data_IF_850325835389
#
_entry.id   IF_850325835389
#
_cell.length_a   1.000
_cell.length_b   1.000
_cell.length_c   1.000
_cell.angle_alpha   90.00
_cell.angle_beta   90.00
_cell.angle_gamma   90.00
#
_symmetry.space_group_name_H-M   'P 1'
#
loop_
_entity.id
_entity.type
_entity.pdbx_description
1 polymer ?
#
# COMPACT_ATOMS: atom_id res chain seq x y z
N UNK A 1 -68.07 -1.64 -33.71
CA UNK A 1 -67.39 -2.52 -34.97
C UNK A 1 -66.22 -1.16 -34.41
N UNK A 2 -65.13 -2.43 -33.88
CA UNK A 2 -63.27 -1.91 -33.53
C UNK A 2 -63.00 -1.68 -34.68
N UNK A 3 -61.72 -0.98 -34.42
CA UNK A 3 -60.66 -0.75 -35.42
C UNK A 3 -59.52 -1.28 -34.89
N UNK A 4 -59.08 -2.72 -35.46
CA UNK A 4 -57.79 -3.58 -35.02
C UNK A 4 -56.66 -2.67 -35.42
N UNK A 5 -55.83 -3.05 -34.07
CA UNK A 5 -54.61 -3.06 -33.85
C UNK A 5 -53.35 -3.16 -35.62
N UNK A 6 -52.08 -2.42 -35.37
CA UNK A 6 -50.89 -1.94 -35.93
C UNK A 6 -49.95 -1.47 -34.90
N UNK A 7 -49.59 -2.13 -34.19
CA UNK A 7 -47.86 -2.06 -32.67
C UNK A 7 -47.17 -3.44 -33.18
N UNK A 8 -47.00 -3.61 -33.91
CA UNK A 8 -45.78 -4.75 -34.45
C UNK A 8 -44.89 -4.57 -35.91
N UNK A 9 -44.20 -3.62 -35.85
CA UNK A 9 -43.19 -3.85 -36.73
C UNK A 9 -42.14 -3.08 -36.38
N UNK A 10 -41.06 -2.32 -35.65
CA UNK A 10 -39.92 -1.77 -35.25
C UNK A 10 -39.15 -2.24 -33.85
N UNK A 11 -39.11 -3.69 -33.74
CA UNK A 11 -38.15 -4.25 -32.75
C UNK A 11 -37.59 -5.28 -33.78
N UNK A 12 -37.50 -5.44 -35.11
CA UNK A 12 -37.34 -7.10 -35.54
C UNK A 12 -35.84 -6.57 -35.98
N UNK A 13 -35.30 -5.15 -36.48
CA UNK A 13 -34.36 -4.82 -36.90
C UNK A 13 -32.76 -5.11 -36.12
N UNK A 14 -33.11 -5.11 -34.68
CA UNK A 14 -31.78 -4.92 -33.74
C UNK A 14 -31.13 -5.77 -33.22
N UNK A 15 -31.70 -7.18 -34.22
CA UNK A 15 -31.40 -8.51 -33.11
C UNK A 15 -30.46 -9.38 -34.57
N UNK A 16 -30.14 -8.51 -35.28
CA UNK A 16 -29.46 -9.30 -36.91
C UNK A 16 -28.16 -8.78 -37.18
N UNK A 17 -27.42 -8.63 -36.48
CA UNK A 17 -26.03 -7.53 -36.41
C UNK A 17 -25.37 -8.39 -35.30
N UNK A 18 -25.44 -9.75 -35.34
CA UNK A 18 -24.63 -10.74 -34.96
C UNK A 18 -23.21 -10.14 -35.58
N UNK A 19 -22.12 -9.77 -35.31
CA UNK A 19 -21.15 -9.23 -35.90
C UNK A 19 -20.38 -10.57 -36.45
N UNK A 20 -20.64 -11.45 -37.93
CA UNK A 20 -19.59 -12.59 -38.60
C UNK A 20 -19.01 -12.20 -37.84
N UNK A 21 -17.66 -12.97 -36.92
CA UNK A 21 -16.28 -12.92 -36.38
C UNK A 21 -15.72 -13.29 -38.00
N UNK A 22 -14.75 -12.08 -38.37
CA UNK A 22 -13.98 -12.34 -39.83
C UNK A 22 -13.25 -13.46 -39.61
N UNK A 23 -13.47 -14.47 -39.92
CA UNK A 23 -12.09 -15.63 -40.05
C UNK A 23 -11.16 -15.08 -40.67
N UNK A 24 -10.19 -15.14 -39.67
CA UNK A 24 -8.96 -14.79 -40.33
C UNK A 24 -7.89 -15.91 -40.61
N UNK A 25 -7.10 -16.14 -41.56
CA UNK A 25 -5.87 -16.94 -41.43
C UNK A 25 -4.92 -16.76 -39.95
N UNK A 26 -4.53 -18.20 -39.54
CA UNK A 26 -3.37 -17.81 -38.45
C UNK A 26 -2.41 -17.11 -38.50
N UNK A 27 -1.88 -17.10 -39.70
CA UNK A 27 -0.34 -16.55 -40.08
C UNK A 27 -0.99 -15.12 -40.61
N UNK A 28 -2.02 -14.46 -41.08
CA UNK A 28 -2.47 -13.20 -41.09
C UNK A 28 -2.06 -11.81 -40.27
N UNK A 29 -1.42 -10.69 -40.97
CA UNK A 29 -1.38 -9.87 -40.56
C UNK A 29 -1.87 -9.35 -39.02
N UNK A 30 -3.62 -9.76 -39.52
CA UNK A 30 -4.54 -9.42 -38.66
C UNK A 30 -4.44 -10.14 -37.51
N UNK A 31 -4.73 -11.34 -37.56
CA UNK A 31 -4.43 -12.49 -36.79
C UNK A 31 -3.08 -12.48 -35.60
N UNK A 32 -1.96 -12.06 -36.49
CA UNK A 32 -0.91 -11.53 -34.92
C UNK A 32 -1.17 -10.57 -34.62
N UNK A 33 -1.68 -9.37 -35.21
CA UNK A 33 -2.37 -8.13 -34.06
C UNK A 33 -3.00 -8.96 -33.04
N UNK A 34 -3.75 -9.32 -33.14
CA UNK A 34 -4.86 -9.91 -32.40
C UNK A 34 -4.32 -10.86 -31.38
N UNK A 35 -3.17 -11.52 -31.64
CA UNK A 35 -2.44 -12.30 -30.74
C UNK A 35 -1.70 -11.60 -29.64
N UNK A 36 -1.00 -10.49 -30.28
CA UNK A 36 -0.18 -9.36 -29.36
C UNK A 36 -1.10 -9.03 -28.76
N UNK A 37 -2.25 -8.39 -28.99
CA UNK A 37 -3.23 -7.85 -28.16
C UNK A 37 -3.65 -8.63 -27.12
N UNK A 38 -3.96 -9.88 -27.10
CA UNK A 38 -4.18 -10.69 -26.31
C UNK A 38 -3.17 -11.20 -25.25
N UNK A 39 -1.61 -11.07 -25.76
CA UNK A 39 -0.49 -11.93 -25.09
C UNK A 39 -0.04 -10.40 -24.09
N UNK A 40 -0.35 -8.87 -24.45
CA UNK A 40 -0.48 -7.83 -23.59
C UNK A 40 -1.39 -8.22 -22.37
N UNK A 41 -2.98 -8.17 -23.17
CA UNK A 41 -4.06 -8.36 -21.90
C UNK A 41 -3.86 -9.07 -21.25
N UNK A 42 -3.14 -10.29 -21.28
CA UNK A 42 -3.07 -11.62 -20.41
C UNK A 42 -1.61 -11.48 -19.73
N UNK A 43 -0.63 -10.27 -19.65
CA UNK A 43 0.45 -9.81 -19.62
C UNK A 43 -0.14 -9.11 -18.11
N UNK A 44 -0.56 -7.77 -18.77
CA UNK A 44 -1.41 -7.26 -17.91
C UNK A 44 -2.13 -7.53 -16.58
N UNK A 45 -3.37 -8.22 -16.85
CA UNK A 45 -4.21 -8.95 -16.26
C UNK A 45 -3.17 -10.32 -15.28
N UNK A 46 -2.00 -10.69 -15.62
CA UNK A 46 -1.63 -11.62 -14.31
C UNK A 46 -0.66 -10.61 -13.83
N UNK A 47 -0.21 -9.24 -14.36
CA UNK A 47 0.61 -8.41 -12.90
C UNK A 47 -0.66 -7.78 -12.70
N UNK A 48 -1.34 -7.84 -12.88
CA UNK A 48 -2.64 -6.76 -11.47
C UNK A 48 -3.12 -8.04 -10.93
N UNK A 49 -2.84 -9.63 -11.06
CA UNK A 49 -3.46 -10.28 -10.16
C UNK A 49 -2.36 -10.55 -9.37
N UNK A 50 -0.86 -10.20 -9.34
CA UNK A 50 0.11 -10.71 -8.43
C UNK A 50 -0.07 -9.41 -7.57
N UNK A 51 -0.27 -8.15 -7.82
CA UNK A 51 -0.18 -7.03 -7.48
C UNK A 51 -1.74 -7.17 -6.18
N UNK A 52 -2.90 -7.37 -6.67
CA UNK A 52 -3.89 -8.08 -5.90
C UNK A 52 -3.58 -9.26 -4.70
N UNK A 53 -2.86 -9.98 -5.56
CA UNK A 53 -2.73 -11.05 -4.10
C UNK A 53 -1.50 -10.36 -3.28
N UNK A 54 -0.51 -9.54 -3.40
CA UNK A 54 0.58 -9.10 -2.25
C UNK A 54 -0.26 -8.50 -1.74
N UNK A 55 -1.17 -7.27 -1.51
CA UNK A 55 -1.58 -6.63 -1.01
C UNK A 55 -2.92 -7.75 -0.32
N UNK A 56 -3.79 -7.86 -0.47
CA UNK A 56 -4.42 -9.23 0.64
C UNK A 56 -3.69 -10.23 1.34
N UNK A 57 -2.23 -10.49 0.76
CA UNK A 57 -1.11 -11.54 1.87
C UNK A 57 -0.35 -10.50 2.81
N UNK A 58 -0.47 -8.87 2.32
CA UNK A 58 0.20 -8.05 3.28
C UNK A 58 -1.43 -7.55 4.62
N UNK A 59 -2.13 -7.55 4.16
CA UNK A 59 -3.63 -6.95 4.64
C UNK A 59 -3.97 -8.57 6.15
N UNK A 60 -3.87 -9.52 5.34
CA UNK A 60 -4.22 -10.62 5.87
C UNK A 60 -3.21 -11.36 7.18
N UNK A 61 -2.13 -10.55 6.77
CA UNK A 61 -0.73 -10.45 7.87
C UNK A 61 -1.34 -9.57 9.15
N UNK A 62 -1.23 -8.26 8.31
CA UNK A 62 -1.71 -6.89 9.19
C UNK A 62 -2.97 -7.49 10.04
N UNK A 63 -4.05 -7.80 9.41
CA UNK A 63 -5.09 -7.88 9.74
C UNK A 63 -4.98 -9.41 11.47
N UNK A 64 -4.12 -9.81 11.14
CA UNK A 64 -3.54 -10.99 12.26
C UNK A 64 -3.17 -10.28 13.41
N UNK A 65 -2.17 -9.34 13.25
CA UNK A 65 -1.82 -8.61 14.08
C UNK A 65 -2.55 -7.82 15.29
N UNK A 66 -3.02 -6.87 14.41
CA UNK A 66 -4.61 -6.23 14.71
C UNK A 66 -5.50 -6.73 15.81
N UNK A 67 -5.84 -8.60 15.30
CA UNK A 67 -7.17 -9.23 15.88
C UNK A 67 -5.74 -9.68 17.11
N UNK A 68 -4.53 -9.78 17.19
CA UNK A 68 -3.59 -10.38 18.42
C UNK A 68 -3.87 -9.31 19.27
N UNK A 69 -3.51 -7.95 19.18
CA UNK A 69 -3.37 -6.88 20.25
C UNK A 69 -4.46 -6.84 21.29
N UNK A 70 -4.32 -6.87 22.53
CA UNK A 70 -4.77 -6.58 23.20
C UNK A 70 -5.91 -5.79 23.56
N UNK A 71 -6.98 -5.06 23.52
CA UNK A 71 -8.04 -4.69 23.39
C UNK A 71 -7.58 -2.83 24.26
N UNK A 72 -6.86 -3.04 25.44
CA UNK A 72 -6.52 -1.74 26.25
C UNK A 72 -5.34 -1.54 26.28
N UNK A 73 -4.31 -2.21 25.50
CA UNK A 73 -3.35 -1.92 25.15
C UNK A 73 -2.99 -0.29 24.55
N UNK A 74 -2.18 0.72 25.06
CA UNK A 74 -2.05 1.84 24.04
C UNK A 74 -1.08 1.48 22.93
N UNK A 75 0.08 0.43 23.63
CA UNK A 75 1.56 0.35 22.80
C UNK A 75 2.10 -1.10 23.42
N UNK A 76 2.97 -1.56 22.81
CA UNK A 76 3.48 -2.85 23.32
C UNK A 76 4.88 -2.69 23.67
N UNK A 77 5.62 -3.25 24.68
CA UNK A 77 6.90 -2.79 24.71
C UNK A 77 7.19 -3.55 23.53
N UNK A 78 8.63 -3.56 23.21
CA UNK A 78 9.68 -3.94 22.43
C UNK A 78 9.56 -5.46 22.33
N UNK A 79 9.70 -6.04 23.73
CA UNK A 79 9.86 -7.89 24.18
C UNK A 79 8.55 -8.22 23.53
N UNK A 80 7.49 -7.65 23.82
CA UNK A 80 6.52 -7.96 23.96
C UNK A 80 5.53 -8.30 22.63
N UNK A 81 6.33 -7.29 21.97
CA UNK A 81 5.91 -7.54 20.19
C UNK A 81 6.72 -8.54 19.38
N UNK A 82 8.03 -9.09 20.10
CA UNK A 82 8.63 -9.82 19.68
C UNK A 82 8.13 -11.25 19.98
N UNK A 83 6.98 -11.60 21.62
CA UNK A 83 6.50 -12.05 22.21
C UNK A 83 5.59 -12.74 20.96
N UNK A 84 4.97 -12.02 20.74
CA UNK A 84 3.73 -11.95 19.91
C UNK A 84 4.07 -12.66 18.62
N UNK A 85 4.96 -12.08 18.17
CA UNK A 85 5.44 -12.84 16.90
C UNK A 85 6.09 -14.20 17.23
N UNK A 86 6.41 -14.56 18.26
CA UNK A 86 6.99 -15.97 18.44
C UNK A 86 6.19 -16.73 18.39
N UNK A 87 5.34 -16.04 19.89
CA UNK A 87 4.32 -17.71 20.36
C UNK A 87 2.75 -17.56 19.35
N UNK A 88 2.44 -16.37 19.07
CA UNK A 88 1.62 -16.33 17.90
C UNK A 88 1.51 -16.14 16.30
N UNK A 89 2.58 -15.45 15.63
CA UNK A 89 2.63 -15.73 14.21
C UNK A 89 3.16 -16.67 14.02
N UNK A 90 4.35 -17.40 14.92
CA UNK A 90 5.13 -18.33 13.95
C UNK A 90 5.01 -19.86 14.56
N UNK A 91 3.73 -19.97 15.11
CA UNK A 91 2.84 -20.81 15.95
C UNK A 91 1.65 -21.49 15.19
N UNK A 92 1.37 -20.38 14.73
CA UNK A 92 -0.43 -20.54 13.87
C UNK A 92 -0.75 -21.83 13.01
N UNK A 93 0.42 -22.02 12.65
CA UNK A 93 0.16 -23.21 11.41
C UNK A 93 0.34 -24.74 11.92
N UNK A 94 0.82 -25.04 13.61
CA UNK A 94 1.09 -25.86 14.34
C UNK A 94 0.01 -27.14 14.57
N UNK A 95 -1.17 -26.32 15.04
CA UNK A 95 -2.23 -26.81 15.14
C UNK A 95 -2.67 -27.92 13.74
N UNK A 96 -2.63 -27.09 13.13
CA UNK A 96 -3.16 -27.34 10.87
C UNK A 96 -1.87 -29.13 10.94
N UNK A 97 -0.68 -28.36 11.29
CA UNK A 97 0.72 -29.55 10.89
C UNK A 97 0.20 -30.59 12.07
N UNK A 98 -0.11 -30.73 13.39
CA UNK A 98 -0.02 -31.85 14.06
C UNK A 98 -1.31 -32.33 13.69
N UNK A 99 -2.07 -31.86 13.05
CA UNK A 99 -3.76 -33.05 12.93
C UNK A 99 -3.23 -33.82 11.36
N UNK A 100 -2.93 -32.97 10.25
CA UNK A 100 -2.07 -33.78 9.12
C UNK A 100 -1.16 -34.79 9.39
N UNK A 101 -0.09 -34.49 10.75
CA UNK A 101 0.96 -35.63 11.07
C UNK A 101 0.02 -37.26 11.50
N UNK A 102 -1.00 -36.35 12.57
CA UNK A 102 -1.91 -37.67 13.00
C UNK A 102 -2.73 -38.56 12.38
N UNK A 103 -3.24 -37.70 11.41
CA UNK A 103 -4.05 -38.26 10.21
C UNK A 103 -3.83 -39.06 9.46
N UNK A 104 -1.69 -38.90 9.27
CA UNK A 104 -1.26 -39.49 8.24
C UNK A 104 -0.66 -41.16 8.82
N UNK A 105 -1.19 -41.81 8.39
CA UNK A 105 -0.51 -43.42 8.61
C UNK A 105 0.90 -43.32 8.47
N UNK A 106 1.67 -44.13 9.26
CA UNK A 106 3.09 -43.95 9.81
C UNK A 106 3.62 -45.23 7.83
N UNK A 107 4.59 -44.70 7.24
CA UNK A 107 4.71 -44.97 6.28
C UNK A 107 4.25 -43.98 5.02
N UNK A 108 3.01 -43.61 5.51
CA UNK A 108 2.75 -42.48 3.90
C UNK A 108 3.88 -41.62 3.88
N UNK A 109 3.70 -40.91 2.14
CA UNK A 109 4.50 -39.49 2.50
C UNK A 109 3.39 -38.76 2.80
N UNK A 110 4.10 -37.03 2.74
CA UNK A 110 3.49 -36.13 3.23
C UNK A 110 2.45 -35.81 2.55
N UNK A 111 1.27 -35.31 3.02
CA UNK A 111 0.36 -34.49 2.23
C UNK A 111 0.72 -33.37 1.52
N UNK A 112 0.35 -33.22 0.42
CA UNK A 112 0.48 -31.51 -0.52
C UNK A 112 0.56 -30.43 0.80
N UNK A 113 -0.95 -30.63 1.45
CA UNK A 113 -1.28 -29.70 2.42
C UNK A 113 -0.23 -29.51 3.45
N UNK A 114 0.43 -30.69 4.03
CA UNK A 114 1.41 -30.59 5.23
C UNK A 114 2.69 -30.29 4.09
N UNK A 115 3.53 -30.32 3.19
CA UNK A 115 4.19 -29.54 2.67
C UNK A 115 4.42 -28.41 2.29
N UNK A 116 2.82 -27.95 2.61
CA UNK A 116 2.88 -26.20 2.19
C UNK A 116 2.79 -25.53 3.26
N UNK A 117 2.17 -26.58 4.32
CA UNK A 117 2.13 -25.64 5.73
C UNK A 117 3.51 -25.30 6.57
N UNK A 118 4.37 -26.83 5.78
CA UNK A 118 5.47 -26.47 6.38
C UNK A 118 6.55 -25.34 6.03
N UNK A 119 6.68 -25.29 4.54
CA UNK A 119 6.94 -24.19 3.56
C UNK A 119 6.35 -23.01 4.30
N UNK A 120 5.28 -22.74 4.60
CA UNK A 120 4.55 -21.96 4.77
C UNK A 120 5.37 -21.10 6.48
N UNK A 121 5.43 -21.80 7.69
CA UNK A 121 5.94 -21.74 8.52
C UNK A 121 7.54 -21.57 8.39
N UNK A 122 8.93 -21.99 7.56
CA UNK A 122 10.11 -21.93 7.20
C UNK A 122 10.01 -20.70 6.40
N UNK A 123 9.01 -20.23 5.74
CA UNK A 123 9.20 -18.85 4.72
C UNK A 123 9.01 -17.92 5.94
N UNK A 124 7.66 -17.69 7.27
CA UNK A 124 7.75 -16.99 8.17
C UNK A 124 9.20 -16.52 9.35
N UNK A 125 9.41 -17.97 9.43
CA UNK A 125 10.75 -18.06 10.58
C UNK A 125 12.09 -17.45 9.52
N UNK A 126 11.92 -17.45 8.40
CA UNK A 126 13.42 -16.87 7.68
C UNK A 126 12.91 -15.24 7.19
N UNK A 127 11.68 -14.93 7.15
CA UNK A 127 11.37 -13.96 7.14
C UNK A 127 11.50 -13.07 8.33
N UNK A 128 11.21 -13.56 9.20
CA UNK A 128 11.42 -13.23 11.01
C UNK A 128 12.91 -13.25 11.12
N UNK A 129 13.94 -13.92 10.75
CA UNK A 129 15.20 -14.07 10.86
C UNK A 129 15.80 -13.01 10.13
N UNK A 130 15.51 -12.35 8.77
CA UNK A 130 15.87 -11.77 7.94
C UNK A 130 15.32 -10.40 8.37
N UNK A 131 14.12 -9.68 8.60
CA UNK A 131 13.76 -8.81 9.34
C UNK A 131 12.10 -8.88 8.66
N UNK A 132 11.35 -9.00 9.54
CA UNK A 132 9.77 -8.76 9.34
C UNK A 132 9.45 -7.31 9.49
N UNK A 133 8.78 -6.79 8.16
CA UNK A 133 8.21 -5.60 8.19
C UNK A 133 6.43 -5.42 9.16
N UNK A 134 6.29 -4.93 9.73
CA UNK A 134 5.48 -5.00 10.72
C UNK A 134 5.04 -3.37 10.90
N UNK A 135 4.04 -3.08 10.96
CA UNK A 135 2.91 -1.81 11.59
C UNK A 135 3.65 -1.65 12.73
N UNK A 136 4.52 0.19 13.83
CA UNK A 136 5.18 -0.05 14.96
C UNK A 136 4.24 -0.23 15.81
N UNK A 137 3.99 -1.39 16.49
CA UNK A 137 3.01 -1.53 17.55
C UNK A 137 3.53 -1.22 19.16
N UNK A 138 4.98 -0.66 18.90
CA UNK A 138 5.49 0.13 20.03
C UNK A 138 5.09 1.89 20.30
N UNK A 139 4.35 2.49 19.62
CA UNK A 139 4.10 3.76 18.93
C UNK A 139 2.40 4.06 19.09
N UNK A 140 2.29 4.53 20.34
CA UNK A 140 1.00 4.97 20.50
C UNK A 140 -0.01 5.50 19.40
N UNK A 141 0.65 6.26 18.99
CA UNK A 141 -0.06 6.85 18.14
C UNK A 141 -0.38 6.18 16.64
N UNK A 142 0.59 5.32 16.62
CA UNK A 142 0.61 4.30 15.34
C UNK A 142 -0.50 3.18 15.32
N UNK A 143 -0.26 3.16 16.94
CA UNK A 143 -1.40 1.50 17.17
C UNK A 143 -2.85 2.47 17.49
N UNK A 144 -3.11 3.26 17.60
CA UNK A 144 -4.29 4.52 17.43
C UNK A 144 -4.92 4.23 16.31
N UNK A 145 -4.44 4.69 15.12
CA UNK A 145 -4.49 4.76 13.97
C UNK A 145 -4.23 3.24 13.18
N UNK A 146 -3.77 1.92 13.92
CA UNK A 146 -3.89 0.62 13.71
C UNK A 146 -5.57 0.42 13.65
N UNK A 147 -5.91 0.53 14.99
CA UNK A 147 -7.42 0.43 15.24
C UNK A 147 -8.39 0.66 14.70
N UNK A 148 -8.20 1.80 14.39
CA UNK A 148 -9.45 2.47 13.09
C UNK A 148 -9.18 2.07 11.83
N UNK A 149 -8.21 1.34 11.20
CA UNK A 149 -8.05 0.28 10.10
C UNK A 149 -9.12 -0.68 10.03
N UNK A 150 -10.21 -0.06 9.54
CA UNK A 150 -11.55 -1.13 9.22
C UNK A 150 -11.36 -1.66 8.05
N UNK A 151 -12.39 -2.77 7.49
CA UNK A 151 -12.25 -3.34 5.98
C UNK A 151 -11.21 -3.62 5.55
N UNK A 152 -10.00 -3.78 5.89
CA UNK A 152 -8.87 -4.75 5.47
C UNK A 152 -8.32 -3.33 3.95
N UNK A 153 -8.80 -2.35 3.79
CA UNK A 153 -8.13 -1.31 2.74
C UNK A 153 -7.03 -0.89 3.03
N UNK A 154 -6.19 -1.61 2.08
CA UNK A 154 -4.31 -1.39 1.50
C UNK A 154 -4.47 0.01 1.64
N UNK A 155 -5.26 0.64 0.87
CA UNK A 155 -5.05 2.39 1.22
C UNK A 155 -4.63 2.52 2.42
N UNK A 156 -5.12 2.89 3.21
CA UNK A 156 -5.47 3.02 4.95
C UNK A 156 -3.49 2.73 5.35
N UNK A 157 -3.30 1.62 5.02
CA UNK A 157 -2.07 1.48 5.96
C UNK A 157 -0.57 2.35 5.48
N UNK A 158 -0.93 3.07 4.15
CA UNK A 158 -0.07 4.07 4.21
C UNK A 158 0.36 5.12 5.14
N UNK A 159 -0.74 5.33 5.96
CA UNK A 159 -0.83 6.27 7.07
C UNK A 159 0.30 5.76 8.31
N UNK A 160 0.22 4.70 8.84
CA UNK A 160 1.05 3.37 9.65
C UNK A 160 2.52 3.90 9.56
N UNK A 161 3.08 4.14 10.78
CA UNK A 161 4.77 3.55 10.58
C UNK A 161 5.09 2.38 10.85
N UNK A 162 6.11 2.11 10.16
CA UNK A 162 6.33 0.72 9.68
C UNK A 162 7.74 0.49 10.27
N UNK A 163 8.26 -0.58 10.93
CA UNK A 163 9.56 -1.52 11.79
C UNK A 163 10.04 -2.53 11.13
N UNK A 164 10.87 -2.63 11.09
CA UNK A 164 12.04 -4.10 10.95
C UNK A 164 12.20 -4.52 12.00
N UNK A 165 11.55 -5.49 11.79
CA UNK A 165 12.12 -6.96 13.38
C UNK A 165 12.50 -7.40 13.21
N UNK A 166 13.91 -8.17 13.64
CA UNK A 166 14.77 -9.75 13.48
C UNK A 166 14.72 -10.22 14.68
N UNK A 167 14.61 -11.88 14.75
CA UNK A 167 15.27 -12.38 15.65
C UNK A 167 16.80 -12.40 16.13
N UNK A 168 17.51 -11.60 15.13
CA UNK A 168 18.85 -11.69 15.15
C UNK A 168 19.30 -10.41 16.13
N UNK A 169 18.46 -9.46 16.14
CA UNK A 169 19.03 -8.43 16.87
C UNK A 169 17.09 -7.83 17.63
N UNK A 170 16.93 -8.38 18.59
CA UNK A 170 15.64 -8.19 19.17
C UNK A 170 15.63 -6.65 19.88
N UNK A 171 16.81 -6.38 20.12
CA UNK A 171 16.76 -4.98 20.99
C UNK A 171 16.39 -3.88 19.96
N UNK A 172 16.42 -3.61 18.90
CA UNK A 172 16.61 -2.48 17.46
C UNK A 172 15.44 -2.79 16.86
N UNK A 173 14.67 -1.70 16.68
CA UNK A 173 13.33 -1.87 15.41
C UNK A 173 13.81 -0.52 14.99
N UNK A 174 14.43 -0.89 13.84
CA UNK A 174 14.81 0.43 12.61
C UNK A 174 13.38 0.41 11.96
N UNK A 175 12.86 1.99 12.17
CA UNK A 175 11.97 2.29 11.31
C UNK A 175 12.15 2.00 9.48
N UNK A 176 11.44 1.18 8.88
CA UNK A 176 11.22 1.46 7.27
C UNK A 176 10.54 2.48 6.74
N UNK A 177 9.40 2.73 7.57
CA UNK A 177 8.76 3.71 6.40
C UNK A 177 8.15 4.54 7.91
N UNK A 178 8.41 5.94 7.34
CA UNK A 178 7.44 6.80 8.28
C UNK A 178 6.05 6.66 8.07
N UNK A 179 5.23 7.46 8.97
CA UNK A 179 3.83 7.49 9.02
C UNK A 179 3.80 8.83 8.95
N UNK A 180 2.28 9.19 8.05
CA UNK A 180 2.27 10.38 7.37
C UNK A 180 2.18 11.52 8.76
N UNK A 181 1.66 11.29 10.07
CA UNK A 181 1.47 11.80 10.86
C UNK A 181 2.82 12.54 11.42
N UNK A 182 4.19 12.11 11.41
CA UNK A 182 5.00 12.64 11.85
C UNK A 182 6.00 13.82 11.12
N UNK A 183 5.32 14.02 9.78
CA UNK A 183 5.42 15.46 9.22
C UNK A 183 4.88 16.29 9.66
N UNK A 184 3.58 16.18 10.75
CA UNK A 184 3.21 17.82 10.67
C UNK A 184 3.48 18.60 12.32
N UNK A 185 4.37 17.66 13.28
CA UNK A 185 5.24 17.93 14.45
C UNK A 185 6.47 19.15 13.82
N UNK A 186 7.33 18.43 12.92
CA UNK A 186 8.38 18.83 12.31
C UNK A 186 8.24 20.10 11.61
N UNK A 187 7.25 19.83 10.82
CA UNK A 187 7.02 20.93 9.97
C UNK A 187 6.46 22.32 10.30
N UNK A 188 6.07 22.36 11.82
CA UNK A 188 5.22 23.37 13.09
C UNK A 188 6.97 23.93 13.50
N UNK A 189 7.58 23.15 14.14
CA UNK A 189 9.29 23.60 14.19
C UNK A 189 9.87 24.46 13.47
N UNK A 190 9.94 23.59 12.04
CA UNK A 190 11.11 24.47 11.25
C UNK A 190 9.62 26.06 10.69
N UNK A 191 8.61 26.02 10.70
CA UNK A 191 8.01 27.21 10.66
C UNK A 191 8.24 28.07 11.82
N UNK A 192 8.11 27.61 13.00
CA UNK A 192 8.49 28.64 14.07
C UNK A 192 9.64 28.61 14.17
N UNK A 193 10.99 28.39 13.95
CA UNK A 193 12.21 28.90 14.07
C UNK A 193 12.35 29.77 12.29
N UNK A 194 11.54 29.53 11.32
CA UNK A 194 11.45 30.57 10.12
C UNK A 194 11.06 32.07 10.52
N UNK A 195 9.82 32.30 12.00
CA UNK A 195 9.20 33.48 12.02
C UNK A 195 9.99 34.52 12.60
N UNK A 196 10.61 33.65 13.89
CA UNK A 196 11.79 34.77 14.57
C UNK A 196 13.18 35.59 13.38
N UNK A 197 13.03 35.06 12.72
CA UNK A 197 14.36 35.55 11.49
C UNK A 197 13.52 36.67 10.36
N UNK A 198 12.22 36.54 10.26
CA UNK A 198 11.30 37.73 9.36
C UNK A 198 11.43 39.01 10.10
N UNK A 199 10.82 38.99 11.94
CA UNK A 199 10.98 39.91 12.54
C UNK A 199 11.83 41.02 12.19
N UNK A 200 13.17 40.48 12.21
CA UNK A 200 14.35 41.23 12.73
C UNK A 200 14.92 42.03 10.80
N UNK A 201 14.58 40.85 9.54
CA UNK A 201 14.42 41.52 8.24
C UNK A 201 13.29 42.93 8.02
N UNK A 202 12.23 42.67 8.30
CA UNK A 202 11.13 43.40 8.81
C UNK A 202 11.59 44.90 9.62
N UNK A 203 12.02 44.69 10.69
CA UNK A 203 12.65 46.26 11.30
C UNK A 203 13.76 46.54 10.46
N UNK A 204 14.71 46.14 9.48
CA UNK A 204 15.54 46.67 9.19
C UNK A 204 14.94 47.28 7.65
N UNK A 205 13.93 46.40 6.87
CA UNK A 205 13.48 47.16 5.78
C UNK A 205 12.25 48.56 5.93
N UNK A 206 11.71 48.69 7.02
CA UNK A 206 11.08 50.07 7.53
C UNK A 206 12.16 50.92 8.30
N UNK A 207 13.41 51.00 8.61
CA UNK A 207 14.45 51.54 8.69
C UNK A 207 14.55 52.46 7.50
N UNK A 208 14.93 51.42 6.50
CA UNK A 208 15.39 52.09 5.09
C UNK A 208 14.17 52.49 4.06
N UNK A 209 13.22 52.54 4.12
CA UNK A 209 11.98 53.05 3.87
C UNK A 209 11.70 54.25 4.57
N UNK A 210 12.16 54.73 5.79
CA UNK A 210 11.96 55.99 6.59
C UNK A 210 13.16 57.11 5.79
N UNK A 211 14.46 56.39 5.50
CA UNK A 211 15.55 57.42 5.45
C UNK A 211 15.68 57.81 3.75
N UNK A 212 15.07 56.86 2.59
CA UNK A 212 14.52 57.47 1.41
C UNK A 212 13.29 56.97 0.62
N UNK A 213 12.39 58.00 1.01
CA UNK A 213 10.64 58.24 0.88
C UNK A 213 10.15 57.90 -0.69
N UNK A 214 11.20 58.46 -1.33
CA UNK A 214 11.12 58.64 -2.83
C UNK A 214 11.08 57.45 -3.54
N UNK A 215 11.92 56.31 -3.35
CA UNK A 215 12.22 55.30 -4.17
C UNK A 215 11.34 54.36 -4.01
N UNK A 216 10.59 53.57 -5.27
CA UNK A 216 9.55 52.61 -5.19
C UNK A 216 10.14 51.68 -5.08
N UNK A 217 9.33 50.58 -4.32
CA UNK A 217 10.19 49.22 -3.54
C UNK A 217 10.02 48.42 -4.88
N UNK A 218 9.69 48.51 -6.33
CA UNK A 218 9.64 47.86 -7.43
C UNK A 218 10.94 47.67 -7.60
N UNK A 219 11.65 48.57 -7.95
CA UNK A 219 13.46 48.69 -8.05
C UNK A 219 13.92 47.53 -8.11
N UNK A 220 14.05 46.71 -6.71
CA UNK A 220 14.82 45.88 -6.42
C UNK A 220 14.13 44.16 -6.88
N UNK A 221 13.35 44.13 -8.14
CA UNK A 221 12.63 43.24 -8.26
C UNK A 221 13.22 42.76 -10.02
N UNK A 222 13.92 43.10 -10.72
CA UNK A 222 13.98 43.30 -12.19
C UNK A 222 15.54 42.64 -11.96
N UNK A 223 15.42 41.37 -12.11
CA UNK A 223 16.89 40.77 -12.39
C UNK A 223 16.64 38.84 -13.10
N UNK A 224 15.50 38.44 -12.03
CA UNK A 224 15.40 36.64 -12.38
C UNK A 224 14.19 36.19 -13.53
N UNK A 225 13.43 37.19 -14.42
CA UNK A 225 12.61 36.53 -15.60
C UNK A 225 13.25 37.33 -16.75
N UNK A 226 13.90 36.76 -17.33
CA UNK A 226 14.16 36.62 -18.78
C UNK A 226 15.79 35.31 -19.07
N UNK A 227 15.00 33.78 -19.39
CA UNK A 227 15.99 33.08 -20.50
C UNK A 227 15.84 31.52 -19.83
N UNK A 228 14.32 31.04 -20.71
CA UNK A 228 14.35 30.15 -21.49
C UNK A 228 13.07 30.24 -23.06
N UNK A 229 13.81 30.84 -24.02
CA UNK A 229 13.35 30.37 -25.01
C UNK A 229 14.24 29.96 -26.07
N UNK A 230 13.94 28.62 -26.78
CA UNK A 230 14.59 27.87 -27.76
C UNK A 230 15.80 27.90 -27.98
N UNK A 231 16.14 26.63 -27.95
CA UNK A 231 16.88 25.91 -29.50
C UNK A 231 16.41 24.53 -28.83
#
# INVERSE_FOLDING_TARGET
MAPRSKLAATKAKAAQNAVKEKVFHPQSRKAGQLERASLRKGKLASQSQRRSRKQIEKADRFGFFLHALPPDTPALTLPQFHDLITDLWLTRHDAALRHEETTRRKGRPQSVREVALRELKLRDEDEYKSGLELPDLTHAATVELFRKWENSDPAYLHLLQFVRLSSANPTVAPIVKEGLQQRSKDDIEDRDVMEVDVTEKTASLTALQRAFPDVPLTAFSSTIQNMDGGT
#
